data_IF_115219214715
#
_entry.id   IF_115219214715
#
_cell.length_a   1.000
_cell.length_b   1.000
_cell.length_c   1.000
_cell.angle_alpha   90.00
_cell.angle_beta   90.00
_cell.angle_gamma   90.00
#
_symmetry.space_group_name_H-M   'P 1'
#
loop_
_entity.id
_entity.type
_entity.pdbx_description
1 polymer ?
#
# COMPACT_ATOMS: atom_id res chain seq x y z
N UNK A 1 8.18 15.88 -13.23
CA UNK A 1 8.65 14.48 -12.65
C UNK A 1 8.46 13.69 -13.74
N UNK A 2 9.36 11.96 -13.68
CA UNK A 2 9.45 10.65 -14.73
C UNK A 2 8.67 9.90 -13.42
N UNK A 3 7.88 9.56 -13.73
CA UNK A 3 7.24 7.82 -13.52
C UNK A 3 8.01 6.72 -13.52
N UNK A 4 7.56 6.02 -12.37
CA UNK A 4 8.70 4.72 -12.63
C UNK A 4 7.41 3.82 -12.02
N UNK A 5 7.22 2.91 -12.67
CA UNK A 5 6.11 1.86 -11.68
C UNK A 5 7.15 1.08 -10.54
N UNK A 6 6.05 0.49 -9.75
CA UNK A 6 6.31 -0.14 -8.50
C UNK A 6 5.48 -1.14 -8.37
N UNK A 7 4.31 -1.68 -9.15
CA UNK A 7 3.60 -2.36 -9.22
C UNK A 7 4.35 -3.88 -8.91
N UNK A 8 5.54 -4.30 -9.33
CA UNK A 8 6.56 -5.46 -8.81
C UNK A 8 6.72 -5.54 -7.57
N UNK A 9 6.93 -7.06 -7.27
CA UNK A 9 8.34 -7.77 -6.32
C UNK A 9 7.50 -7.53 -5.40
N UNK A 10 5.87 -7.50 -4.35
CA UNK A 10 6.01 -7.12 -3.45
C UNK A 10 5.79 -8.14 -2.56
N UNK A 11 5.78 -7.92 -1.59
CA UNK A 11 5.50 -9.03 -0.69
C UNK A 11 3.95 -8.85 0.33
N UNK A 12 3.14 -9.77 0.82
CA UNK A 12 1.95 -9.73 1.14
C UNK A 12 1.38 -10.81 2.51
N UNK A 13 1.24 -10.00 3.33
CA UNK A 13 0.63 -10.76 4.82
C UNK A 13 -0.59 -10.39 5.04
N UNK A 14 -1.54 -11.05 5.48
CA UNK A 14 -2.16 -10.93 6.20
C UNK A 14 -2.42 -10.15 7.56
N UNK A 15 -3.13 -9.24 8.52
CA UNK A 15 -2.46 -8.87 9.38
C UNK A 15 -2.12 -7.40 9.21
N UNK A 16 -2.29 -6.49 10.70
CA UNK A 16 -1.89 -5.59 10.93
C UNK A 16 -0.15 -5.26 10.38
N UNK A 17 0.66 -6.13 10.08
CA UNK A 17 1.90 -5.11 9.78
C UNK A 17 3.02 -5.15 11.10
N UNK A 18 2.64 -5.42 12.02
CA UNK A 18 3.21 -4.89 13.57
C UNK A 18 4.01 -6.17 13.40
N UNK A 19 4.27 -7.71 12.86
CA UNK A 19 4.52 -8.90 12.81
C UNK A 19 6.07 -8.97 12.09
N UNK A 20 6.55 -7.93 11.30
CA UNK A 20 7.17 -7.66 10.24
C UNK A 20 8.99 -7.55 10.66
N UNK A 21 8.75 -7.09 11.97
CA UNK A 21 9.79 -6.69 12.62
C UNK A 21 10.51 -7.89 13.47
N UNK A 22 10.00 -8.72 13.45
CA UNK A 22 10.57 -10.07 14.04
C UNK A 22 11.68 -10.69 13.35
N UNK A 23 12.81 -10.78 13.31
CA UNK A 23 13.93 -11.77 12.82
C UNK A 23 13.44 -13.51 12.61
N UNK A 24 13.04 -13.49 11.45
CA UNK A 24 12.84 -15.28 11.45
C UNK A 24 11.46 -14.97 11.51
N UNK A 25 10.47 -14.27 10.93
CA UNK A 25 8.98 -13.99 10.39
C UNK A 25 8.86 -14.30 8.71
N UNK A 26 8.47 -15.72 8.20
CA UNK A 26 8.40 -15.36 7.07
C UNK A 26 7.74 -14.16 6.04
N UNK A 27 8.65 -13.78 5.27
CA UNK A 27 8.17 -12.15 4.28
C UNK A 27 7.40 -12.54 3.42
N UNK A 28 5.86 -12.75 3.54
CA UNK A 28 4.73 -13.14 3.25
C UNK A 28 4.61 -13.49 1.69
N UNK A 29 3.44 -13.76 0.86
CA UNK A 29 3.58 -14.69 -0.48
C UNK A 29 4.51 -13.11 -1.35
N UNK A 30 4.80 -13.37 -2.31
CA UNK A 30 5.27 -12.63 -3.89
C UNK A 30 4.23 -12.50 -4.53
N UNK A 31 3.80 -11.21 -4.85
CA UNK A 31 2.54 -10.76 -5.27
C UNK A 31 2.98 -9.33 -5.97
N UNK A 32 2.29 -9.49 -6.97
CA UNK A 32 2.32 -7.67 -7.85
C UNK A 32 0.85 -6.89 -8.04
N UNK A 33 1.14 -5.93 -8.21
CA UNK A 33 -0.14 -4.75 -7.87
C UNK A 33 -0.83 -5.08 -9.45
N UNK A 34 -2.21 -4.34 -9.81
CA UNK A 34 -2.96 -4.77 -8.60
C UNK A 34 -3.17 -5.98 -8.17
N UNK A 35 -3.64 -5.54 -6.48
CA UNK A 35 -4.00 -6.69 -5.55
C UNK A 35 -4.58 -6.87 -4.55
N UNK A 36 -5.69 -7.41 -4.70
CA UNK A 36 -7.18 -7.46 -3.73
C UNK A 36 -6.59 -8.70 -2.96
N UNK A 37 -6.96 -8.77 -1.68
CA UNK A 37 -6.66 -10.05 -1.16
C UNK A 37 -7.70 -10.50 -0.33
N UNK A 38 -8.99 -9.69 -0.89
CA UNK A 38 -10.77 -10.76 -0.39
C UNK A 38 -11.27 -11.35 -1.33
N UNK A 39 -10.82 -10.74 -2.58
CA UNK A 39 -11.73 -11.89 -3.65
C UNK A 39 -11.47 -13.22 -3.82
N UNK A 40 -10.97 -13.66 -3.70
CA UNK A 40 -10.10 -14.92 -3.76
C UNK A 40 -10.66 -15.43 -2.04
N UNK A 41 -11.26 -15.15 -0.97
CA UNK A 41 -11.92 -15.65 -0.08
C UNK A 41 -12.72 -16.37 -0.27
N UNK A 42 -13.21 -16.87 0.45
CA UNK A 42 -15.00 -17.71 0.47
C UNK A 42 -15.68 -17.43 1.37
N UNK A 43 -16.96 -16.80 0.94
CA UNK A 43 -18.20 -15.87 1.55
C UNK A 43 -18.50 -16.72 2.89
N UNK A 44 -18.16 -15.57 4.05
CA UNK A 44 -18.57 -16.89 5.37
C UNK A 44 -19.96 -16.02 5.49
N UNK A 45 -21.05 -16.89 5.82
CA UNK A 45 -22.53 -16.51 5.83
C UNK A 45 -22.14 -15.72 7.42
N UNK A 46 -21.27 -16.13 8.22
CA UNK A 46 -20.91 -15.17 9.20
C UNK A 46 -19.95 -13.85 9.41
N UNK A 47 -19.47 -13.49 8.27
CA UNK A 47 -19.07 -12.29 8.47
C UNK A 47 -19.82 -11.11 8.82
N UNK A 48 -19.35 -10.42 9.36
CA UNK A 48 -19.53 -9.03 9.95
C UNK A 48 -20.56 -8.28 9.57
N UNK A 49 -20.17 -8.19 8.19
CA UNK A 49 -20.88 -7.20 7.34
C UNK A 49 -22.24 -8.13 6.65
N UNK A 50 -22.40 -8.92 6.63
CA UNK A 50 -23.33 -10.37 6.25
C UNK A 50 -23.52 -9.97 4.60
N UNK A 51 -24.67 -9.97 4.15
CA UNK A 51 -25.09 -9.59 2.76
C UNK A 51 -24.92 -7.82 2.43
N UNK A 52 -24.71 -6.87 3.32
CA UNK A 52 -24.00 -6.01 2.86
C UNK A 52 -22.52 -5.63 2.74
N UNK A 53 -22.11 -6.96 2.65
CA UNK A 53 -20.46 -7.05 1.75
C UNK A 53 -19.97 -7.92 0.65
N UNK A 54 -21.68 -8.41 0.16
CA UNK A 54 -21.65 -9.81 -0.09
C UNK A 54 -20.90 -10.98 0.78
N UNK A 55 -20.82 -11.12 1.96
CA UNK A 55 -20.68 -12.77 2.64
C UNK A 55 -18.98 -12.36 2.93
N UNK A 56 -18.35 -11.46 1.52
CA UNK A 56 -17.05 -11.48 2.39
C UNK A 56 -16.44 -10.85 3.49
N UNK A 57 -15.86 -11.40 4.24
CA UNK A 57 -14.41 -11.23 5.33
C UNK A 57 -14.16 -9.92 5.31
N UNK A 58 -13.85 -8.75 6.23
CA UNK A 58 -12.66 -7.93 6.37
C UNK A 58 -11.24 -8.37 6.83
N UNK A 59 -10.56 -7.67 7.11
CA UNK A 59 -9.62 -8.08 7.13
C UNK A 59 -8.25 -6.98 7.26
N UNK A 60 -7.12 -7.10 7.61
CA UNK A 60 -5.96 -6.11 7.20
C UNK A 60 -5.32 -7.05 6.45
N UNK A 61 -4.07 -6.24 5.94
CA UNK A 61 -3.08 -6.46 4.60
C UNK A 61 -2.12 -5.51 4.80
N UNK A 62 -0.71 -6.32 4.61
CA UNK A 62 0.31 -5.50 4.78
C UNK A 62 1.06 -5.67 3.46
N UNK A 63 2.02 -4.85 3.05
CA UNK A 63 2.55 -5.17 1.70
C UNK A 63 3.86 -4.00 1.92
N UNK A 64 5.12 -5.25 1.94
CA UNK A 64 6.20 -4.60 1.95
C UNK A 64 7.08 -4.93 0.76
N UNK A 65 7.97 -3.66 0.50
CA UNK A 65 8.42 -3.70 -0.73
C UNK A 65 10.28 -3.41 0.27
N UNK A 66 10.97 -4.00 -1.14
CA UNK A 66 12.36 -3.64 -0.12
C UNK A 66 13.43 -3.15 -1.97
N UNK A 67 13.79 -1.62 -1.52
CA UNK A 67 14.52 -1.74 -3.12
C UNK A 67 15.71 -0.53 -2.35
N UNK A 68 16.67 -1.05 -3.33
CA UNK A 68 17.90 -0.50 -3.14
C UNK A 68 17.39 1.22 -3.72
N UNK A 69 18.30 2.64 -3.02
CA UNK A 69 18.28 3.88 -3.88
C UNK A 69 18.77 3.99 -5.01
N UNK A 70 17.50 4.09 -6.19
CA UNK A 70 18.81 4.31 -7.95
C UNK A 70 19.52 5.57 -7.68
N UNK A 71 20.72 5.43 -8.49
CA UNK A 71 21.71 6.51 -8.63
C UNK A 71 20.88 7.65 -9.13
N UNK A 72 20.16 7.82 -10.00
CA UNK A 72 19.36 8.65 -10.79
C UNK A 72 18.24 9.16 -9.98
N UNK A 73 18.27 9.16 -8.79
CA UNK A 73 17.08 9.58 -7.69
C UNK A 73 17.64 10.31 -6.71
N UNK A 74 19.00 10.45 -6.11
CA UNK A 74 20.23 11.50 -5.48
C UNK A 74 20.05 12.50 -6.09
N UNK A 75 19.45 13.43 -4.71
CA UNK A 75 19.07 14.88 -5.09
C UNK A 75 18.34 15.33 -5.77
N UNK A 76 17.21 14.21 -6.00
CA UNK A 76 16.20 14.33 -6.35
C UNK A 76 14.67 14.43 -5.71
N UNK A 77 13.41 15.15 -5.53
CA UNK A 77 12.09 14.91 -5.16
C UNK A 77 11.71 13.57 -5.79
N UNK A 78 11.62 12.89 -4.55
CA UNK A 78 10.80 11.45 -4.43
C UNK A 78 9.65 11.43 -4.25
N UNK A 79 8.22 11.04 -4.74
CA UNK A 79 6.96 11.16 -4.73
C UNK A 79 5.99 9.59 -4.69
N UNK A 80 6.09 9.30 -3.28
CA UNK A 80 5.07 7.83 -3.64
C UNK A 80 3.36 8.24 -4.68
N UNK A 81 3.28 7.48 -5.25
CA UNK A 81 2.05 7.75 -5.92
C UNK A 81 1.44 6.39 -5.49
N UNK A 82 -0.01 6.48 -5.14
CA UNK A 82 -0.93 5.44 -4.83
C UNK A 82 -2.26 5.48 -5.22
N UNK A 83 -2.95 4.77 -6.48
CA UNK A 83 -3.50 5.49 -7.13
C UNK A 83 -4.77 4.45 -6.35
N UNK A 84 -4.81 3.63 -5.67
CA UNK A 84 -6.10 3.12 -5.04
C UNK A 84 -5.86 2.19 -3.63
N UNK A 85 -5.76 2.27 -2.83
CA UNK A 85 -5.70 1.92 -1.19
C UNK A 85 -7.01 1.48 0.16
N UNK A 86 -7.62 0.54 -0.10
CA UNK A 86 -8.46 0.07 0.48
C UNK A 86 -8.58 -0.98 1.48
N UNK A 87 -8.70 0.33 3.13
CA UNK A 87 -8.93 1.28 2.96
C UNK A 87 -7.84 1.63 4.56
N UNK A 88 -8.00 2.69 5.04
CA UNK A 88 -7.36 3.12 5.80
C UNK A 88 -6.15 2.90 5.88
N UNK A 89 -5.31 3.50 4.77
CA UNK A 89 -4.18 3.15 4.28
C UNK A 89 -3.07 3.42 5.22
N UNK A 90 -1.72 2.86 5.62
CA UNK A 90 -0.73 3.71 5.99
C UNK A 90 0.80 3.90 5.26
N UNK A 91 1.04 4.82 4.91
CA UNK A 91 2.26 4.37 4.23
C UNK A 91 3.73 4.72 5.51
N UNK A 92 4.77 3.84 5.30
CA UNK A 92 6.06 3.57 5.95
C UNK A 92 7.29 3.54 5.48
N UNK A 93 8.07 4.06 5.65
CA UNK A 93 8.97 4.07 5.08
C UNK A 93 10.35 3.98 6.18
N UNK A 94 10.95 2.66 6.33
CA UNK A 94 12.10 2.69 6.85
C UNK A 94 12.05 2.79 8.18
N UNK A 95 10.66 2.42 8.59
CA UNK A 95 10.33 2.43 10.33
C UNK A 95 8.99 4.00 10.20
N UNK A 96 9.70 4.84 9.62
CA UNK A 96 9.15 6.09 9.74
C UNK A 96 7.58 5.98 9.25
N UNK A 97 6.75 6.72 10.12
CA UNK A 97 5.54 6.72 9.28
C UNK A 97 5.20 8.29 8.62
N UNK A 98 5.04 7.85 7.58
CA UNK A 98 4.88 8.84 6.27
C UNK A 98 3.40 9.31 6.51
N UNK A 99 2.34 8.78 5.84
CA UNK A 99 0.94 9.09 5.46
C UNK A 99 -0.09 8.41 6.27
N UNK A 100 -1.31 8.91 6.28
CA UNK A 100 -2.29 8.11 7.37
C UNK A 100 -3.91 8.48 5.73
N UNK A 101 -4.07 7.55 5.15
CA UNK A 101 -5.25 8.11 4.37
C UNK A 101 -6.20 6.90 4.11
N UNK A 102 -7.79 7.54 4.86
CA UNK A 102 -8.71 6.70 5.56
C UNK A 102 -9.49 6.39 4.03
N UNK A 103 -9.52 6.90 3.26
CA UNK A 103 -10.66 7.34 2.06
C UNK A 103 -9.83 6.03 0.77
N UNK A 104 -10.67 4.77 0.59
CA UNK A 104 -10.39 4.00 -0.57
C UNK A 104 -10.10 4.48 -1.73
N UNK A 105 -11.36 5.22 -2.21
CA UNK A 105 -10.88 5.59 -3.66
C UNK A 105 -10.66 6.67 -4.46
N UNK A 106 -9.84 7.65 -3.39
CA UNK A 106 -8.82 8.09 -4.30
C UNK A 106 -7.21 7.66 -4.17
N UNK A 107 -6.98 8.49 -5.34
CA UNK A 107 -5.15 8.29 -5.23
C UNK A 107 -4.76 9.08 -4.07
N UNK A 108 -3.46 9.02 -4.11
CA UNK A 108 -2.24 10.56 -3.27
C UNK A 108 -1.44 9.92 -3.78
N UNK A 109 -0.56 11.13 -3.46
CA UNK A 109 0.78 10.80 -3.05
C UNK A 109 1.54 11.00 -1.68
N UNK A 110 2.61 10.52 -1.40
CA UNK A 110 3.61 10.82 -0.03
C UNK A 110 4.94 11.05 -0.60
N UNK A 111 5.73 12.13 -0.07
CA UNK A 111 6.64 12.45 -0.53
C UNK A 111 7.42 11.60 0.41
N UNK A 112 8.68 11.54 0.02
CA UNK A 112 9.83 10.01 0.33
C UNK A 112 11.36 10.50 0.61
N UNK A 113 11.39 11.63 0.30
CA UNK A 113 12.81 12.02 -0.27
C UNK A 113 13.81 12.44 0.70
N UNK A 114 12.81 13.13 1.68
CA UNK A 114 14.25 12.95 3.15
C UNK A 114 14.06 12.00 3.69
N UNK A 115 13.26 10.90 3.89
CA UNK A 115 13.21 9.75 4.40
C UNK A 115 14.24 8.26 3.43
N UNK A 116 14.67 8.47 2.38
CA UNK A 116 15.42 7.70 1.61
C UNK A 116 16.81 7.47 2.44
N UNK A 117 16.89 6.05 1.97
CA UNK A 117 18.40 5.85 2.15
C UNK A 117 18.95 5.18 1.34
N UNK A 118 19.99 4.14 1.39
CA UNK A 118 20.75 3.34 0.84
C UNK A 118 20.07 2.16 0.03
N UNK A 119 19.72 1.43 1.50
CA UNK A 119 18.47 0.75 1.10
C UNK A 119 17.38 0.94 2.15
N UNK A 120 16.34 0.41 1.45
CA UNK A 120 14.40 0.92 1.69
C UNK A 120 13.82 -0.25 1.78
N UNK A 121 13.14 -0.17 2.72
CA UNK A 121 11.93 -0.81 2.79
C UNK A 121 10.77 0.21 3.37
N UNK A 122 9.73 -0.28 2.19
CA UNK A 122 8.53 0.53 1.96
C UNK A 122 7.43 -0.34 2.30
N UNK A 123 6.63 0.03 3.85
CA UNK A 123 5.58 -0.61 3.64
C UNK A 123 4.13 0.04 3.47
N UNK A 124 3.37 -0.24 2.89
CA UNK A 124 1.38 0.13 3.31
C UNK A 124 0.77 -1.00 3.59
N UNK A 125 -0.07 -0.31 4.66
CA UNK A 125 -1.11 -1.19 5.42
C UNK A 125 -2.25 -1.16 5.18
N UNK A 126 -3.49 -1.65 4.52
CA UNK A 126 -4.65 -1.36 4.74
C UNK A 126 -5.76 -2.31 5.54
N UNK A 127 -6.17 -1.32 6.01
CA UNK A 127 -7.31 -1.84 6.81
C UNK A 127 -8.78 -2.03 6.12
N UNK A 128 -9.34 -3.03 5.87
CA UNK A 128 -11.28 -3.56 5.75
C UNK A 128 -11.34 -3.82 6.71
N UNK A 129 -12.09 -2.57 7.29
CA UNK A 129 -12.72 -2.70 8.31
C UNK A 129 -14.40 -3.41 8.49
N UNK A 130 -14.42 -3.39 9.18
CA UNK A 130 -16.00 -4.06 9.23
C UNK A 130 -16.61 -3.94 10.50
N UNK A 131 -18.02 -3.80 10.55
CA UNK A 131 -18.93 -3.59 9.50
C UNK A 131 -19.06 -2.31 8.24
N UNK A 132 -19.09 -3.03 7.16
CA UNK A 132 -19.36 -2.06 6.16
C UNK A 132 -20.37 -2.24 5.24
N UNK A 133 -20.83 -0.94 4.30
CA UNK A 133 -21.80 -0.88 3.74
C UNK A 133 -21.81 -1.06 2.32
N UNK A 134 -20.63 -1.21 1.47
CA UNK A 134 -20.23 -1.53 -0.25
C UNK A 134 -20.50 -2.65 -0.24
N UNK A 135 -20.94 -2.95 -1.33
CA UNK A 135 -21.91 -4.79 -1.43
C UNK A 135 -19.88 -5.23 -1.50
N UNK A 136 -19.27 -4.95 -2.62
CA UNK A 136 -17.92 -5.39 -2.93
C UNK A 136 -17.15 -4.49 -2.95
N UNK A 137 -16.22 -4.05 -1.91
CA UNK A 137 -15.53 -2.86 -1.90
C UNK A 137 -13.97 -3.29 -2.43
N UNK A 138 -13.88 -4.36 -2.26
CA UNK A 138 -12.14 -4.72 -2.81
C UNK A 138 -11.39 -4.83 -1.40
N UNK A 139 -10.44 -4.65 -1.44
CA UNK A 139 -9.04 -5.05 0.12
C UNK A 139 -7.80 -4.49 -0.86
N UNK A 140 -7.19 -3.89 0.12
CA UNK A 140 -5.34 -3.91 -0.33
C UNK A 140 -5.05 -2.92 -1.82
N UNK A 141 -3.71 -3.16 -1.87
CA UNK A 141 -3.58 -2.23 -3.16
C UNK A 141 -4.20 -2.43 -4.44
N UNK A 142 -5.31 -2.35 -4.59
CA UNK A 142 -6.06 -2.67 -6.06
C UNK A 142 -6.22 -1.68 -7.08
N UNK A 143 -5.30 -0.76 -7.07
CA UNK A 143 -4.79 0.16 -8.37
C UNK A 143 -3.14 -0.25 -7.94
N UNK A 144 -2.67 0.22 -9.11
CA UNK A 144 -1.09 1.03 -9.41
C UNK A 144 -0.37 1.72 -8.46
N UNK A 145 0.71 1.17 -8.20
CA UNK A 145 1.65 2.11 -6.83
C UNK A 145 3.09 2.07 -8.17
N UNK A 146 3.43 3.60 -7.83
CA UNK A 146 4.25 3.95 -8.76
C UNK A 146 5.36 5.27 -8.00
N UNK A 147 6.58 5.83 -8.15
CA UNK A 147 7.56 6.66 -7.64
C UNK A 147 7.14 7.85 -9.12
N UNK A 148 7.13 9.24 -8.78
CA UNK A 148 7.46 10.20 -9.24
C UNK A 148 8.73 11.06 -9.30
N UNK A 149 9.31 11.03 -9.42
CA UNK A 149 11.06 11.52 -9.69
C UNK A 149 11.37 12.77 -10.54
N UNK A 150 11.64 13.80 -9.70
CA UNK A 150 11.98 14.77 -10.36
C UNK A 150 12.99 16.04 -9.63
N UNK A 151 13.38 17.39 -10.37
CA UNK A 151 13.80 18.00 -9.81
C UNK A 151 13.50 18.57 -8.47
N UNK A 152 13.79 19.48 -7.62
CA UNK A 152 13.26 19.96 -6.27
C UNK A 152 12.50 20.89 -6.69
N UNK A 153 12.16 21.62 -8.24
CA UNK A 153 10.81 22.51 -8.15
C UNK A 153 10.42 21.74 -9.54
N UNK A 154 8.99 21.72 -8.87
CA UNK A 154 8.34 20.85 -9.90
C UNK A 154 6.42 21.45 -9.70
N UNK A 155 5.78 20.90 -11.37
CA UNK A 155 4.41 21.14 -10.68
C UNK A 155 4.11 19.15 -9.72
N UNK A 156 2.50 19.95 -8.65
CA UNK A 156 2.59 19.17 -8.03
C UNK A 156 1.69 18.22 -8.59
N UNK A 157 1.65 16.89 -8.90
CA UNK A 157 0.57 15.65 -9.49
C UNK A 157 -0.93 16.16 -9.87
N UNK A 158 -1.34 16.89 -8.67
CA UNK A 158 -2.95 17.07 -8.36
C UNK A 158 -3.03 18.22 -8.64
N UNK A 159 -2.23 19.16 -8.64
CA UNK A 159 -2.43 20.90 -8.99
C UNK A 159 -3.32 21.26 -10.83
#
# INVERSE_FOLDING_TARGET
MKYASFDFDWRFQEGAGRFFMFPGVPAGEKVNLPHDYIIEKHRDPLSVSGAATGFYPGGDGCYTKNFDLPEAWQDKTVLLMVDGAYMNSEVTLNGDLLSLHPYGYTAYTVDLTDHLRAKNSLMITTRCTQPNTRWYSGAGLYRSVGVLVGGKTYVHPWD
#
